data_IF_623521461398
#
_entry.id   IF_623521461398
#
_cell.length_a   1.000
_cell.length_b   1.000
_cell.length_c   1.000
_cell.angle_alpha   90.00
_cell.angle_beta   90.00
_cell.angle_gamma   90.00
#
_symmetry.space_group_name_H-M   'P 1'
#
loop_
_entity.id
_entity.type
_entity.pdbx_description
1 polymer ?
#
# COMPACT_ATOMS: atom_id res chain seq x y z
N UNK A 1 25.28 -31.59 -37.48
CA UNK A 1 24.41 -30.51 -37.04
C UNK A 1 24.13 -30.60 -35.47
N UNK A 2 25.07 -29.66 -35.32
CA UNK A 2 25.32 -29.68 -33.44
C UNK A 2 23.84 -28.97 -33.04
N UNK A 3 23.47 -29.60 -32.39
CA UNK A 3 21.89 -29.10 -31.04
C UNK A 3 22.74 -28.77 -29.17
N UNK A 4 23.36 -27.31 -29.57
CA UNK A 4 23.38 -26.96 -28.50
C UNK A 4 22.01 -26.94 -27.28
N UNK A 5 22.23 -27.62 -26.24
CA UNK A 5 21.69 -27.57 -24.65
C UNK A 5 21.87 -26.39 -24.32
N UNK A 6 20.98 -25.41 -24.04
CA UNK A 6 21.45 -24.31 -22.99
C UNK A 6 20.83 -24.37 -21.89
N UNK A 7 21.65 -24.70 -20.46
CA UNK A 7 21.02 -24.87 -19.47
C UNK A 7 20.84 -23.74 -18.75
N UNK A 8 19.57 -23.02 -18.99
CA UNK A 8 19.53 -22.08 -17.73
C UNK A 8 19.54 -22.45 -16.03
N UNK A 9 20.72 -22.42 -15.98
CA UNK A 9 21.42 -22.04 -14.29
C UNK A 9 20.20 -21.20 -13.88
N UNK A 10 19.07 -21.28 -13.03
CA UNK A 10 18.27 -20.30 -12.44
C UNK A 10 19.27 -20.63 -10.92
N UNK A 11 20.08 -19.48 -11.06
CA UNK A 11 20.29 -19.22 -9.63
C UNK A 11 19.80 -18.44 -8.72
N UNK A 12 18.98 -19.33 -8.16
CA UNK A 12 18.01 -18.75 -6.82
C UNK A 12 18.86 -17.43 -6.18
N UNK A 13 18.77 -16.13 -6.47
CA UNK A 13 19.48 -15.29 -5.40
C UNK A 13 18.59 -15.24 -3.99
N UNK A 14 18.88 -16.10 -3.33
CA UNK A 14 18.48 -16.05 -1.88
C UNK A 14 19.34 -14.86 -1.30
N UNK A 15 18.74 -13.68 -0.59
CA UNK A 15 19.39 -13.05 0.29
C UNK A 15 20.48 -13.62 1.07
N UNK A 16 22.01 -12.74 0.88
CA UNK A 16 23.18 -12.95 1.81
C UNK A 16 22.48 -13.13 2.77
N UNK A 17 22.44 -14.70 3.40
CA UNK A 17 22.93 -14.75 5.08
C UNK A 17 24.12 -14.31 5.44
N UNK A 18 24.05 -13.54 6.85
CA UNK A 18 24.92 -13.07 7.51
C UNK A 18 25.90 -14.29 8.07
N UNK A 19 27.28 -14.16 8.44
CA UNK A 19 27.98 -14.90 8.36
C UNK A 19 27.90 -15.44 10.11
N UNK A 20 28.21 -16.55 10.60
CA UNK A 20 27.89 -17.02 12.28
C UNK A 20 28.70 -15.66 12.92
N UNK A 21 30.19 -15.46 12.50
CA UNK A 21 30.67 -14.44 13.21
C UNK A 21 30.15 -12.62 13.25
N UNK A 22 29.23 -12.24 12.52
CA UNK A 22 28.65 -11.00 11.97
C UNK A 22 27.46 -11.19 12.89
N UNK A 23 26.69 -12.57 12.89
CA UNK A 23 25.63 -12.11 13.98
C UNK A 23 26.26 -13.13 15.68
N UNK A 24 27.07 -13.60 15.85
CA UNK A 24 27.79 -13.41 17.22
C UNK A 24 28.15 -11.56 17.54
N UNK A 25 28.45 -10.57 16.65
CA UNK A 25 29.30 -9.13 16.96
C UNK A 25 27.48 -8.77 16.89
N UNK A 26 26.34 -8.81 16.35
CA UNK A 26 25.46 -7.88 16.28
C UNK A 26 24.73 -8.52 17.29
N UNK A 27 24.63 -9.48 18.74
CA UNK A 27 24.24 -9.82 19.79
C UNK A 27 25.04 -9.10 20.52
N UNK A 28 26.76 -9.31 20.65
CA UNK A 28 27.34 -8.27 21.60
C UNK A 28 26.71 -6.61 21.13
N UNK A 29 26.55 -6.59 19.83
CA UNK A 29 26.18 -4.96 19.80
C UNK A 29 24.79 -4.47 20.48
N UNK A 30 23.90 -5.48 20.41
CA UNK A 30 22.96 -5.34 20.80
C UNK A 30 22.87 -5.22 22.42
N UNK A 31 23.57 -5.13 23.58
CA UNK A 31 23.70 -5.37 24.37
C UNK A 31 24.77 -3.70 24.83
N UNK A 32 24.65 -2.85 23.75
CA UNK A 32 25.80 -2.03 23.76
C UNK A 32 25.24 -0.45 23.02
N UNK A 33 23.99 -1.03 23.49
CA UNK A 33 22.67 0.26 22.89
C UNK A 33 23.06 1.81 23.37
N UNK A 34 22.76 2.87 22.56
CA UNK A 34 22.99 4.20 22.99
C UNK A 34 24.28 4.65 23.80
N UNK A 35 25.65 3.67 23.36
CA UNK A 35 26.68 4.39 23.90
C UNK A 35 27.42 5.45 22.70
N UNK A 36 28.11 6.31 23.15
CA UNK A 36 28.46 7.34 22.23
C UNK A 36 29.63 6.77 21.66
N UNK A 37 29.19 7.11 19.93
CA UNK A 37 30.41 6.11 19.29
C UNK A 37 31.22 7.30 19.06
N UNK A 38 31.92 7.96 19.00
CA UNK A 38 32.68 9.33 18.70
C UNK A 38 33.57 9.34 19.94
N UNK A 39 33.48 9.11 20.93
CA UNK A 39 34.12 8.86 22.16
C UNK A 39 34.71 7.03 22.48
N UNK A 40 34.25 6.26 21.35
CA UNK A 40 35.22 4.83 21.11
C UNK A 40 35.59 4.90 19.70
N UNK A 41 36.21 5.22 19.29
CA UNK A 41 36.67 5.12 17.74
C UNK A 41 36.80 3.30 16.96
N UNK A 42 37.05 2.21 17.82
CA UNK A 42 37.05 0.83 17.90
C UNK A 42 35.93 0.50 17.75
N UNK A 43 34.89 0.76 18.37
CA UNK A 43 33.53 0.47 18.36
C UNK A 43 32.41 1.00 17.09
N UNK A 44 33.04 2.53 16.89
CA UNK A 44 32.41 3.09 16.17
C UNK A 44 32.87 2.13 14.42
N UNK A 45 34.20 1.79 14.42
CA UNK A 45 34.92 1.00 13.20
C UNK A 45 33.86 -0.62 13.19
N UNK A 46 33.58 -0.64 14.33
CA UNK A 46 33.11 -2.39 14.48
C UNK A 46 31.56 -1.76 13.77
N UNK A 47 30.32 -1.02 14.94
CA UNK A 47 29.29 -0.44 14.05
C UNK A 47 29.17 -0.07 12.71
N UNK A 48 30.07 0.48 12.19
CA UNK A 48 30.11 1.11 10.79
C UNK A 48 30.44 -0.63 9.85
N UNK A 49 31.07 -1.14 9.87
CA UNK A 49 31.38 -2.09 9.14
C UNK A 49 30.26 -3.41 9.66
N UNK A 50 29.55 -3.57 10.69
CA UNK A 50 28.44 -4.52 11.26
C UNK A 50 27.09 -3.64 10.32
N UNK A 51 27.21 -2.57 9.98
CA UNK A 51 26.02 -1.75 9.29
C UNK A 51 25.84 -2.26 7.64
N UNK A 52 27.21 -1.94 7.37
CA UNK A 52 27.39 -1.79 6.25
C UNK A 52 27.59 -3.58 5.15
N UNK A 53 27.65 -4.47 6.10
CA UNK A 53 27.90 -5.99 6.14
C UNK A 53 26.06 -6.10 6.11
N UNK A 54 25.08 -5.33 6.99
CA UNK A 54 24.08 -5.68 7.28
C UNK A 54 22.72 -5.17 6.35
N UNK A 55 23.43 -4.34 5.39
CA UNK A 55 22.48 -3.64 3.90
C UNK A 55 21.57 -4.38 3.84
N UNK A 56 20.24 -3.85 3.59
CA UNK A 56 18.99 -4.60 3.25
C UNK A 56 17.97 -5.66 4.28
N UNK A 57 19.04 -5.98 4.98
CA UNK A 57 18.58 -6.51 6.01
C UNK A 57 18.06 -6.29 7.00
N UNK A 58 16.86 -6.79 8.33
CA UNK A 58 16.64 -5.97 9.82
C UNK A 58 17.23 -5.18 10.65
N UNK A 59 18.66 -6.22 11.00
CA UNK A 59 19.73 -5.88 11.27
C UNK A 59 20.28 -4.20 11.36
N UNK A 60 20.63 -3.98 9.30
CA UNK A 60 20.62 -2.85 9.27
C UNK A 60 20.29 -1.38 9.82
N UNK A 61 18.24 -1.74 9.40
CA UNK A 61 17.41 -0.71 10.20
C UNK A 61 17.70 -0.65 11.91
N UNK A 62 17.86 -2.07 12.59
CA UNK A 62 18.27 -1.85 14.15
C UNK A 62 19.71 -1.29 14.18
N UNK A 63 20.58 -1.23 13.64
CA UNK A 63 21.80 -0.58 14.03
C UNK A 63 21.92 0.93 13.96
N UNK A 64 20.96 1.37 12.54
CA UNK A 64 21.01 2.87 12.47
C UNK A 64 20.22 3.33 13.73
N UNK A 65 18.67 2.91 13.92
CA UNK A 65 18.44 3.13 15.20
C UNK A 65 18.77 3.31 16.20
N UNK A 66 19.66 2.50 16.99
CA UNK A 66 20.37 1.99 18.22
C UNK A 66 21.27 3.23 18.27
N UNK A 67 22.08 3.24 17.50
CA UNK A 67 23.12 3.90 17.53
C UNK A 67 22.72 5.14 17.01
N UNK A 68 21.58 5.97 16.83
CA UNK A 68 21.23 7.31 16.08
C UNK A 68 22.12 7.58 15.16
N UNK A 69 22.54 6.79 13.66
CA UNK A 69 23.27 6.85 12.77
C UNK A 69 22.69 7.85 11.31
N UNK A 70 23.10 8.95 11.56
CA UNK A 70 22.90 9.96 10.06
C UNK A 70 23.18 9.12 8.83
N UNK A 71 22.69 9.97 7.50
CA UNK A 71 22.97 9.67 6.36
C UNK A 71 22.73 8.22 6.13
N UNK A 72 21.95 7.50 6.17
CA UNK A 72 21.67 6.41 5.98
C UNK A 72 20.36 6.27 5.19
N UNK A 73 19.33 7.36 4.98
CA UNK A 73 18.51 7.73 4.38
C UNK A 73 17.74 6.66 3.59
N UNK A 74 18.72 6.76 2.23
CA UNK A 74 18.47 5.86 1.27
C UNK A 74 18.52 4.08 1.50
N UNK A 75 19.50 4.56 2.09
CA UNK A 75 19.07 2.79 2.70
C UNK A 75 17.98 2.47 3.48
N UNK A 76 17.43 2.81 4.66
CA UNK A 76 16.17 2.84 4.93
C UNK A 76 14.99 3.13 4.26
N UNK A 77 15.22 3.86 3.32
CA UNK A 77 13.88 3.86 2.66
C UNK A 77 13.56 2.58 1.55
N UNK A 78 14.73 2.17 0.90
CA UNK A 78 14.87 1.09 0.33
C UNK A 78 14.15 -0.41 1.17
N UNK A 79 14.71 -0.59 2.30
CA UNK A 79 14.78 -1.45 3.13
C UNK A 79 13.32 -1.05 3.55
N UNK A 80 12.28 0.11 3.87
CA UNK A 80 11.05 -0.20 3.89
C UNK A 80 9.87 0.08 3.19
N UNK A 81 10.67 0.31 1.35
CA UNK A 81 9.76 -0.26 0.13
C UNK A 81 9.62 -1.71 0.01
N UNK A 82 11.26 -2.48 0.11
CA UNK A 82 11.05 -3.80 0.28
C UNK A 82 9.86 -4.42 0.73
N UNK A 83 9.63 -4.06 2.18
CA UNK A 83 9.60 -4.19 3.70
C UNK A 83 8.24 -3.53 4.25
N UNK A 84 7.13 -2.92 3.40
CA UNK A 84 5.99 -2.05 3.54
C UNK A 84 5.33 -2.70 4.52
N UNK A 85 4.73 -3.50 5.09
CA UNK A 85 3.88 -4.42 6.05
C UNK A 85 4.89 -4.57 7.12
N UNK A 86 5.73 -4.75 7.21
CA UNK A 86 6.98 -6.22 8.40
C UNK A 86 6.95 -4.90 9.58
N UNK A 87 7.13 -4.79 11.09
CA UNK A 87 7.03 -3.99 11.63
C UNK A 87 8.64 -3.78 11.33
N UNK A 88 10.01 -4.14 10.72
CA UNK A 88 10.97 -3.72 11.11
C UNK A 88 10.80 -2.61 9.89
N UNK A 89 10.50 -2.81 8.48
CA UNK A 89 10.01 -1.77 7.29
C UNK A 89 9.32 -0.46 7.94
N UNK A 90 8.33 -0.85 8.77
CA UNK A 90 7.76 0.68 9.40
C UNK A 90 8.74 1.15 10.43
N UNK A 91 9.27 0.48 10.87
CA UNK A 91 10.89 0.89 11.50
C UNK A 91 11.20 2.22 11.31
N UNK A 92 11.47 1.66 9.99
CA UNK A 92 12.43 2.02 8.99
C UNK A 92 12.31 3.43 8.52
N UNK A 93 10.58 3.03 7.74
CA UNK A 93 9.77 4.49 7.53
C UNK A 93 9.95 5.39 8.53
N UNK A 94 10.29 5.14 9.68
CA UNK A 94 9.39 6.11 10.96
C UNK A 94 11.38 6.55 11.23
N UNK A 95 11.83 5.95 11.35
CA UNK A 95 13.28 6.67 11.17
C UNK A 95 13.59 8.18 10.03
N UNK A 96 13.03 8.21 9.09
CA UNK A 96 12.85 8.94 7.99
C UNK A 96 11.99 10.03 8.16
N UNK A 97 11.03 9.92 9.67
CA UNK A 97 10.38 11.35 9.33
C UNK A 97 10.82 12.60 9.97
N UNK A 98 12.22 13.11 9.51
CA UNK A 98 13.02 14.14 9.74
C UNK A 98 12.83 14.94 8.45
N UNK A 99 13.08 16.22 8.67
CA UNK A 99 13.02 16.71 7.65
C UNK A 99 13.63 16.61 6.35
N UNK A 100 14.79 15.69 6.29
CA UNK A 100 15.76 14.77 5.48
C UNK A 100 15.33 13.69 5.16
N UNK A 101 14.39 12.86 5.89
CA UNK A 101 14.01 12.05 5.06
C UNK A 101 12.04 12.16 4.66
N UNK A 102 11.98 13.13 4.59
CA UNK A 102 10.79 13.53 4.42
C UNK A 102 10.96 14.16 3.14
N UNK A 103 11.77 14.74 2.51
CA UNK A 103 12.37 15.27 1.17
C UNK A 103 12.65 14.08 0.80
N UNK A 104 13.19 12.60 0.84
CA UNK A 104 13.33 12.05 0.26
C UNK A 104 12.18 10.95 0.09
N UNK A 105 11.49 11.16 1.05
CA UNK A 105 9.42 10.08 0.91
C UNK A 105 9.26 11.39 -0.03
N UNK A 106 9.02 12.41 -0.22
CA UNK A 106 8.14 13.08 -1.06
C UNK A 106 8.87 12.32 -2.43
N UNK A 107 10.15 12.88 -2.81
CA UNK A 107 10.48 12.19 -4.16
C UNK A 107 10.01 10.77 -4.18
N UNK A 108 10.00 9.82 -3.45
CA UNK A 108 10.08 8.54 -3.71
C UNK A 108 8.49 7.68 -4.18
N UNK A 109 7.54 9.16 -3.57
CA UNK A 109 6.32 8.64 -3.76
C UNK A 109 5.76 9.01 -5.14
N UNK A 110 7.07 9.62 -5.89
CA UNK A 110 6.30 10.16 -7.26
C UNK A 110 7.55 8.97 -8.30
N UNK A 111 8.33 7.91 -7.50
CA UNK A 111 9.31 7.02 -7.95
C UNK A 111 8.36 5.82 -8.29
N UNK A 112 9.21 4.88 -8.76
CA UNK A 112 9.18 2.82 -9.37
C UNK A 112 8.35 2.62 -8.72
N UNK A 113 8.58 3.01 -6.98
CA UNK A 113 8.09 2.37 -5.63
C UNK A 113 7.08 2.99 -4.66
N UNK A 114 6.30 3.55 -5.07
CA UNK A 114 5.45 4.41 -4.84
C UNK A 114 4.52 4.28 -3.86
N UNK A 115 3.77 2.80 -4.20
CA UNK A 115 3.00 1.75 -3.72
C UNK A 115 3.57 2.35 -2.23
N UNK A 116 4.90 1.20 -2.58
CA UNK A 116 5.38 0.43 -1.26
C UNK A 116 5.39 1.70 -0.26
N UNK A 117 6.22 2.47 -0.47
CA UNK A 117 6.63 4.09 -0.20
C UNK A 117 5.30 4.54 0.28
N UNK A 118 3.91 4.61 0.08
CA UNK A 118 3.27 5.11 0.77
C UNK A 118 2.47 4.05 1.78
N UNK A 119 2.53 2.62 1.48
CA UNK A 119 1.83 1.63 2.20
C UNK A 119 3.17 1.49 3.63
N UNK A 120 4.15 1.81 3.79
CA UNK A 120 5.32 1.82 4.75
C UNK A 120 5.33 3.13 5.90
N UNK A 121 4.34 3.93 4.76
CA UNK A 121 4.32 5.16 5.66
C UNK A 121 2.83 5.54 6.00
N UNK A 122 1.80 4.82 5.26
CA UNK A 122 0.75 4.42 5.90
C UNK A 122 0.31 3.58 7.24
N UNK A 123 1.54 2.55 7.46
CA UNK A 123 1.40 1.85 8.30
C UNK A 123 2.62 2.37 9.45
N UNK A 124 3.44 3.01 9.29
CA UNK A 124 3.99 4.06 10.30
C UNK A 124 2.94 4.79 11.38
N UNK A 125 1.69 5.08 11.47
CA UNK A 125 0.86 5.40 12.00
C UNK A 125 1.49 6.85 13.01
N UNK A 126 2.29 7.69 12.25
CA UNK A 126 2.86 8.61 12.83
C UNK A 126 2.51 9.70 12.65
N UNK A 127 2.38 11.09 13.37
CA UNK A 127 1.80 12.85 13.10
C UNK A 127 2.52 12.96 11.70
N UNK A 128 3.73 13.22 11.93
CA UNK A 128 4.90 13.41 10.73
C UNK A 128 4.53 13.04 9.61
N UNK A 129 3.82 11.79 9.32
CA UNK A 129 3.29 11.15 8.12
C UNK A 129 2.03 12.17 7.46
N UNK A 130 1.04 12.01 8.61
CA UNK A 130 0.14 12.52 8.09
C UNK A 130 -0.04 14.16 7.27
N UNK A 131 0.83 14.78 7.16
CA UNK A 131 0.39 15.77 6.15
C UNK A 131 0.87 15.76 4.64
N UNK A 132 1.74 14.03 4.48
CA UNK A 132 2.49 13.98 3.31
C UNK A 132 0.76 12.74 2.77
N UNK A 133 0.45 11.75 3.46
CA UNK A 133 -0.88 10.91 3.12
C UNK A 133 -1.90 11.97 2.58
N UNK A 134 -2.40 13.29 3.76
CA UNK A 134 -3.12 14.22 3.45
C UNK A 134 -2.87 14.68 1.96
N UNK A 135 -1.45 15.32 1.64
CA UNK A 135 -1.57 15.97 0.23
C UNK A 135 -1.80 14.82 -0.55
N UNK A 136 -1.40 13.78 -0.72
CA UNK A 136 -1.40 12.50 -1.36
C UNK A 136 -2.57 12.30 -1.79
N UNK A 137 -3.56 11.98 -0.59
CA UNK A 137 -5.14 12.11 -0.76
C UNK A 137 -5.63 12.89 -1.62
N UNK A 138 -5.61 13.78 -1.75
CA UNK A 138 -6.10 14.89 -2.45
C UNK A 138 -5.46 15.53 -3.72
N UNK A 139 -4.24 15.18 -3.79
CA UNK A 139 -3.70 15.19 -5.18
C UNK A 139 -4.50 14.70 -6.27
N UNK A 140 -5.41 14.79 -6.88
CA UNK A 140 -6.24 14.44 -8.47
C UNK A 140 -5.59 14.18 -9.10
N UNK A 141 -4.07 14.26 -9.62
CA UNK A 141 -2.85 13.89 -10.41
C UNK A 141 -2.88 12.24 -10.30
N UNK A 142 -2.56 12.09 -9.05
CA UNK A 142 -1.65 10.93 -8.57
C UNK A 142 -2.91 9.74 -8.83
N UNK A 143 -1.95 8.89 -8.97
CA UNK A 143 -2.99 7.43 -9.27
C UNK A 143 -4.05 7.30 -8.28
N UNK A 144 -5.35 7.05 -8.26
CA UNK A 144 -6.12 6.22 -7.04
C UNK A 144 -5.80 5.74 -6.59
N UNK A 145 -5.16 4.45 -6.80
CA UNK A 145 -5.01 2.98 -6.03
C UNK A 145 -3.74 3.75 -4.60
N UNK A 146 -3.02 4.74 -5.11
CA UNK A 146 -1.77 5.51 -4.24
C UNK A 146 -2.73 6.77 -3.24
N UNK A 147 -3.77 7.48 -3.57
CA UNK A 147 -4.75 8.30 -2.80
C UNK A 147 -5.40 7.20 -2.12
N UNK A 148 -6.14 6.23 -2.47
CA UNK A 148 -6.80 4.97 -1.76
C UNK A 148 -5.79 4.23 -0.54
N UNK A 149 -4.32 4.38 -0.73
CA UNK A 149 -3.61 3.53 0.24
C UNK A 149 -3.17 4.82 1.74
N UNK A 150 -3.10 6.08 0.95
CA UNK A 150 -3.04 7.29 1.90
C UNK A 150 -4.38 7.61 2.29
N UNK A 151 -5.21 7.35 2.22
CA UNK A 151 -6.75 7.20 2.97
C UNK A 151 -7.11 6.25 4.13
N UNK A 152 -6.78 5.31 3.36
CA UNK A 152 -6.66 3.77 4.56
C UNK A 152 -5.39 4.45 5.89
N UNK A 153 -4.51 4.59 5.66
CA UNK A 153 -3.19 5.51 6.42
C UNK A 153 -3.43 5.87 6.87
N UNK A 154 -4.18 7.33 6.90
CA UNK A 154 -4.91 8.27 7.64
C UNK A 154 -5.94 8.41 8.80
N UNK A 155 -7.04 7.12 8.00
CA UNK A 155 -8.02 6.68 9.44
C UNK A 155 -7.46 5.98 10.24
N UNK A 156 -5.97 5.41 10.39
CA UNK A 156 -5.30 4.57 11.30
C UNK A 156 -5.15 5.48 12.47
N UNK A 157 -5.04 6.90 12.45
CA UNK A 157 -4.77 7.93 13.70
C UNK A 157 -6.00 8.88 13.54
N UNK A 158 -6.04 9.56 14.61
CA UNK A 158 -7.61 10.08 15.44
C UNK A 158 -7.60 11.20 14.51
N UNK A 159 -6.47 11.69 14.35
CA UNK A 159 -5.88 13.65 13.90
C UNK A 159 -5.79 13.31 12.00
N UNK A 160 -5.56 12.12 11.51
CA UNK A 160 -5.36 11.63 10.13
C UNK A 160 -6.70 11.61 9.85
N UNK A 161 -7.63 10.64 10.58
CA UNK A 161 -9.14 10.84 10.62
C UNK A 161 -10.37 11.86 10.48
N UNK A 162 -9.76 12.73 11.60
CA UNK A 162 -10.70 13.77 11.63
C UNK A 162 -9.90 15.26 11.09
N UNK A 163 -9.12 14.85 10.05
CA UNK A 163 -8.61 15.99 9.27
C UNK A 163 -9.04 15.99 7.69
N UNK A 164 -9.06 13.89 7.31
CA UNK A 164 -9.90 13.71 6.43
C UNK A 164 -10.96 13.86 6.27
N UNK A 165 -11.76 14.28 7.47
CA UNK A 165 -13.25 14.06 7.30
C UNK A 165 -13.26 15.44 7.21
N UNK A 166 -12.62 16.39 7.81
CA UNK A 166 -12.70 18.38 7.57
C UNK A 166 -12.32 18.27 5.72
N UNK A 167 -11.30 17.56 4.93
CA UNK A 167 -11.29 17.66 3.98
C UNK A 167 -12.36 17.57 2.96
N UNK A 168 -12.84 16.38 3.31
CA UNK A 168 -14.33 15.59 2.69
C UNK A 168 -15.23 16.75 2.82
N UNK A 169 -15.83 17.22 3.94
CA UNK A 169 -16.73 18.14 4.04
C UNK A 169 -16.49 19.52 3.38
N UNK A 170 -15.43 20.10 3.07
CA UNK A 170 -14.92 21.31 2.77
C UNK A 170 -14.82 20.83 1.38
N UNK A 171 -15.52 19.47 0.69
CA UNK A 171 -15.16 19.40 -1.11
C UNK A 171 -14.17 19.63 -1.40
N UNK A 172 -13.29 19.05 -0.59
CA UNK A 172 -11.62 19.28 -1.16
C UNK A 172 -10.78 18.09 -1.83
N UNK A 173 -11.67 16.82 -1.21
CA UNK A 173 -11.61 15.47 -1.71
C UNK A 173 -12.26 15.12 -2.44
N UNK A 174 -11.36 14.88 -3.83
CA UNK A 174 -12.19 14.08 -4.88
C UNK A 174 -13.36 13.20 -5.11
N UNK A 175 -14.27 13.09 -6.09
CA UNK A 175 -15.43 12.19 -5.66
C UNK A 175 -14.76 10.87 -5.87
N UNK A 176 -14.24 10.48 -6.51
CA UNK A 176 -13.08 8.96 -7.00
C UNK A 176 -12.73 8.59 -5.05
N UNK A 177 -12.90 9.50 -4.46
CA UNK A 177 -12.15 8.61 -3.19
C UNK A 177 -13.20 8.71 -2.17
N UNK A 178 -14.83 9.04 -2.40
CA UNK A 178 -16.03 9.55 -1.74
C UNK A 178 -15.93 7.73 -0.99
N UNK A 179 -16.15 6.54 -1.87
CA UNK A 179 -16.29 5.22 -1.60
C UNK A 179 -14.64 5.12 -0.44
N UNK A 180 -13.99 4.84 -0.76
CA UNK A 180 -12.77 4.43 -0.21
C UNK A 180 -12.71 5.16 1.04
N UNK A 181 -12.83 6.82 1.32
CA UNK A 181 -12.75 7.51 2.48
C UNK A 181 -14.25 6.96 3.01
N UNK A 182 -15.31 6.95 2.58
CA UNK A 182 -16.36 6.32 3.50
C UNK A 182 -16.57 4.99 4.17
N UNK A 183 -15.84 4.56 3.27
CA UNK A 183 -15.53 3.01 3.90
C UNK A 183 -14.59 3.11 4.65
N UNK A 184 -13.28 3.45 4.66
CA UNK A 184 -12.25 3.67 5.66
C UNK A 184 -12.45 4.52 7.04
N UNK A 185 -13.50 5.84 6.99
CA UNK A 185 -13.73 6.13 8.15
C UNK A 185 -14.76 5.59 8.81
N UNK A 186 -16.03 4.93 8.73
CA UNK A 186 -16.82 4.30 8.87
C UNK A 186 -16.35 3.03 9.69
N UNK A 187 -15.29 2.55 9.26
CA UNK A 187 -14.59 1.43 10.05
C UNK A 187 -13.80 1.99 11.54
N UNK A 188 -13.99 3.29 11.71
CA UNK A 188 -12.53 3.60 12.67
C UNK A 188 -13.21 3.34 14.01
N UNK A 189 -12.53 3.43 14.55
CA UNK A 189 -13.02 3.10 16.32
C UNK A 189 -14.23 4.22 17.19
N UNK A 190 -13.79 5.79 16.56
CA UNK A 190 -14.27 6.80 17.63
C UNK A 190 -15.46 6.94 16.95
N UNK A 191 -16.16 6.47 17.23
CA UNK A 191 -17.82 6.82 17.67
C UNK A 191 -18.16 8.44 16.45
N UNK A 192 -18.24 9.08 17.41
CA UNK A 192 -18.24 10.45 16.56
C UNK A 192 -17.55 10.38 15.28
N UNK A 193 -17.05 10.11 14.68
CA UNK A 193 -16.11 10.30 13.20
C UNK A 193 -16.84 9.33 12.59
N UNK A 194 -17.11 8.05 12.47
CA UNK A 194 -18.20 7.63 12.23
C UNK A 194 -19.63 7.73 11.98
N UNK A 195 -20.15 8.67 12.74
CA UNK A 195 -21.42 8.83 12.73
C UNK A 195 -21.37 10.05 11.56
N UNK A 196 -20.45 11.35 11.70
CA UNK A 196 -19.94 12.01 11.07
C UNK A 196 -19.55 11.71 9.26
N UNK A 197 -18.94 10.11 9.25
CA UNK A 197 -18.94 10.30 7.99
C UNK A 197 -19.76 8.86 7.37
N UNK A 198 -21.08 8.20 8.24
CA UNK A 198 -21.66 8.06 8.35
C UNK A 198 -23.22 8.80 7.33
N UNK A 199 -22.66 9.97 7.88
CA UNK A 199 -23.74 11.38 7.40
C UNK A 199 -23.54 11.97 6.10
N UNK A 200 -21.66 11.60 5.68
CA UNK A 200 -21.34 12.52 4.98
C UNK A 200 -21.22 11.72 3.53
N UNK A 201 -20.88 10.36 3.84
CA UNK A 201 -20.95 9.14 2.99
C UNK A 201 -21.68 7.99 3.15
N UNK A 202 -23.00 8.15 2.85
CA UNK A 202 -23.97 7.54 2.74
C UNK A 202 -23.35 6.12 2.74
N UNK A 203 -23.57 4.86 3.12
CA UNK A 203 -23.68 3.52 2.43
C UNK A 203 -23.74 3.49 0.98
N UNK A 204 -22.90 2.49 0.32
CA UNK A 204 -23.50 2.18 -1.07
C UNK A 204 -24.64 1.25 -0.84
N UNK A 205 -26.04 1.47 -1.70
CA UNK A 205 -27.37 0.59 -1.97
C UNK A 205 -26.66 -0.26 -2.50
N UNK A 206 -27.84 -1.13 -2.10
CA UNK A 206 -28.09 -2.46 -3.24
C UNK A 206 -29.27 -2.87 -3.40
N UNK A 207 -29.93 -2.94 -4.40
CA UNK A 207 -31.46 -3.21 -4.57
C UNK A 207 -32.41 -2.23 -3.58
N UNK A 208 -32.09 -1.06 -3.63
CA UNK A 208 -32.42 0.18 -3.20
C UNK A 208 -32.28 0.16 -1.57
N UNK A 209 -31.04 -0.90 -0.59
CA UNK A 209 -31.39 -0.72 0.52
C UNK A 209 -30.09 -0.20 0.95
N UNK A 210 -29.66 -0.07 1.77
CA UNK A 210 -28.45 0.06 2.57
C UNK A 210 -27.58 -1.12 2.42
N UNK A 211 -26.52 -1.17 1.67
CA UNK A 211 -25.66 -2.06 2.41
C UNK A 211 -25.01 -2.09 3.56
N UNK A 212 -24.67 -2.99 4.50
CA UNK A 212 -24.51 -3.80 5.93
C UNK A 212 -23.20 -3.40 5.26
N UNK A 213 -22.00 -2.65 6.66
CA UNK A 213 -21.00 -2.43 6.91
C UNK A 213 -19.92 -3.77 6.56
N UNK A 214 -18.71 -3.33 5.08
CA UNK A 214 -17.86 -4.50 4.47
C UNK A 214 -17.59 -5.64 5.26
N UNK A 215 -17.24 -5.73 6.64
CA UNK A 215 -17.01 -6.83 7.95
C UNK A 215 -18.01 -7.61 7.83
N UNK A 216 -19.23 -6.85 7.91
CA UNK A 216 -20.86 -7.84 8.19
C UNK A 216 -20.92 -8.84 6.40
N UNK A 217 -20.26 -7.98 5.49
CA UNK A 217 -20.68 -8.52 4.25
C UNK A 217 -19.64 -9.37 4.26
N UNK A 218 -18.68 -9.30 4.54
CA UNK A 218 -17.71 -10.61 4.48
C UNK A 218 -17.79 -11.69 4.90
N UNK A 219 -18.41 -11.90 6.15
CA UNK A 219 -18.86 -12.89 7.13
C UNK A 219 -20.05 -13.55 6.52
N UNK A 220 -21.01 -13.01 5.56
CA UNK A 220 -21.58 -13.55 4.94
C UNK A 220 -21.46 -14.67 4.51
N UNK A 221 -22.13 -15.51 4.08
CA UNK A 221 -22.45 -16.80 3.40
C UNK A 221 -22.69 -16.75 2.14
N UNK A 222 -21.67 -16.62 1.01
CA UNK A 222 -22.05 -16.35 -0.34
C UNK A 222 -23.11 -17.92 -1.38
N UNK A 223 -23.38 -17.89 -2.16
CA UNK A 223 -24.09 -18.68 -2.76
C UNK A 223 -23.54 -18.95 -4.44
N UNK A 224 -22.89 -20.05 -4.62
CA UNK A 224 -21.85 -19.88 -5.84
C UNK A 224 -23.05 -20.35 -7.16
N UNK A 225 -24.27 -20.31 -7.27
CA UNK A 225 -24.89 -20.74 -8.36
C UNK A 225 -25.80 -19.86 -8.36
N UNK A 226 -26.00 -19.24 -7.30
CA UNK A 226 -27.00 -17.32 -7.33
C UNK A 226 -25.86 -16.20 -7.93
N UNK A 227 -24.44 -16.80 -7.36
CA UNK A 227 -23.23 -15.90 -8.16
C UNK A 227 -22.92 -15.82 -9.49
N UNK A 228 -22.78 -16.75 -10.19
CA UNK A 228 -22.64 -17.22 -11.63
C UNK A 228 -23.94 -16.26 -12.19
N UNK A 229 -25.28 -16.80 -11.44
CA UNK A 229 -26.65 -15.86 -12.58
C UNK A 229 -26.20 -14.64 -12.30
N UNK A 230 -25.93 -13.98 -10.85
CA UNK A 230 -25.75 -12.67 -11.11
C UNK A 230 -24.51 -11.83 -12.13
N UNK A 231 -23.52 -13.17 -12.59
CA UNK A 231 -22.27 -12.36 -13.12
C UNK A 231 -22.78 -11.96 -14.37
N UNK A 232 -23.35 -13.17 -15.20
CA UNK A 232 -23.74 -13.04 -16.20
C UNK A 232 -25.43 -12.32 -16.66
N UNK A 233 -25.60 -12.04 -15.73
CA UNK A 233 -26.70 -11.41 -16.14
C UNK A 233 -26.94 -9.67 -16.92
N UNK A 234 -27.63 -9.37 -17.65
CA UNK A 234 -27.29 -7.87 -18.23
C UNK A 234 -26.97 -6.89 -17.14
N UNK A 235 -27.65 -6.83 -16.29
CA UNK A 235 -27.91 -5.65 -15.38
C UNK A 235 -26.74 -5.44 -14.28
N UNK A 236 -26.11 -6.60 -14.53
CA UNK A 236 -24.65 -6.54 -13.73
C UNK A 236 -23.49 -6.25 -14.66
N UNK A 237 -23.53 -6.05 -15.50
CA UNK A 237 -22.29 -6.04 -16.72
C UNK A 237 -21.05 -6.82 -16.32
N UNK A 238 -20.82 -7.36 -15.48
CA UNK A 238 -19.54 -8.14 -15.04
C UNK A 238 -19.16 -8.60 -16.06
N UNK A 239 -19.72 -9.61 -16.77
CA UNK A 239 -19.66 -10.43 -18.27
C UNK A 239 -19.70 -10.00 -19.31
N UNK A 240 -20.09 -8.23 -19.44
CA UNK A 240 -19.65 -7.48 -20.68
C UNK A 240 -18.23 -7.21 -21.06
N UNK A 241 -17.64 -7.14 -19.83
CA UNK A 241 -15.68 -6.82 -19.76
C UNK A 241 -15.00 -8.33 -19.37
N UNK A 242 -16.05 -9.15 -18.35
CA UNK A 242 -14.94 -9.96 -17.69
C UNK A 242 -14.80 -11.79 -18.57
N UNK A 243 -14.28 -12.38 -18.61
CA UNK A 243 -14.11 -13.57 -18.89
C UNK A 243 -13.76 -14.40 -17.51
N UNK A 244 -15.03 -15.64 -17.63
CA UNK A 244 -14.70 -16.73 -16.41
C UNK A 244 -14.73 -17.71 -16.98
N UNK A 245 -14.04 -18.94 -16.88
CA UNK A 245 -13.98 -20.30 -17.70
C UNK A 245 -14.63 -20.42 -18.86
N UNK A 246 -13.64 -19.23 -19.86
CA UNK A 246 -13.93 -19.11 -21.13
C UNK A 246 -15.21 -18.40 -21.76
N UNK A 247 -16.08 -18.26 -20.86
CA UNK A 247 -17.44 -17.44 -21.04
C UNK A 247 -16.97 -16.10 -20.24
N UNK A 248 -17.99 -15.43 -21.34
CA UNK A 248 -17.98 -13.44 -21.03
C UNK A 248 -16.94 -12.73 -22.45
N UNK A 249 -16.28 -12.05 -22.03
CA UNK A 249 -16.05 -10.76 -23.01
C UNK A 249 -14.33 -10.72 -22.61
N UNK A 250 -13.48 -10.83 -23.66
CA UNK A 250 -12.48 -10.96 -23.02
C UNK A 250 -11.43 -9.37 -23.42
N UNK A 251 -11.95 -8.44 -22.42
CA UNK A 251 -12.12 -6.76 -22.48
C UNK A 251 -10.98 -6.67 -21.30
N UNK A 252 -12.06 -6.44 -20.23
CA UNK A 252 -11.02 -6.57 -19.14
C UNK A 252 -10.38 -7.84 -18.82
N UNK A 253 -9.51 -7.92 -17.55
CA UNK A 253 -8.38 -8.86 -16.77
C UNK A 253 -9.53 -10.30 -16.96
N UNK A 254 -9.13 -11.27 -17.20
CA UNK A 254 -10.26 -12.96 -16.73
C UNK A 254 -9.74 -12.90 -15.47
N UNK A 255 -11.13 -13.31 -14.93
CA UNK A 255 -11.88 -13.65 -13.09
C UNK A 255 -11.42 -15.00 -13.30
N UNK A 256 -11.15 -15.89 -14.22
CA UNK A 256 -11.06 -17.09 -13.64
C UNK A 256 -9.77 -17.54 -12.78
N UNK A 257 -10.09 -18.14 -11.83
CA UNK A 257 -9.27 -18.16 -10.24
C UNK A 257 -8.63 -17.22 -9.30
N UNK A 258 -9.42 -15.73 -9.70
CA UNK A 258 -9.22 -14.79 -8.70
C UNK A 258 -9.51 -14.72 -7.39
N UNK A 259 -10.17 -15.72 -6.62
CA UNK A 259 -10.31 -16.18 -4.97
C UNK A 259 -9.18 -16.65 -4.55
N UNK A 260 -7.95 -17.27 -5.49
CA UNK A 260 -7.08 -17.57 -5.34
C UNK A 260 -5.73 -15.93 -5.33
N UNK A 261 -5.91 -15.21 -6.02
CA UNK A 261 -5.05 -14.01 -5.84
C UNK A 261 -5.61 -13.04 -5.11
N UNK A 262 -7.17 -12.65 -4.41
CA UNK A 262 -8.07 -11.89 -3.45
C UNK A 262 -8.27 -12.81 -3.22
N UNK A 263 -8.58 -12.08 -1.38
CA UNK A 263 -9.24 -12.48 -0.42
C UNK A 263 -10.11 -12.06 -0.36
N UNK A 264 -11.50 -12.48 0.38
CA UNK A 264 -12.89 -12.32 0.72
C UNK A 264 -12.93 -10.70 0.26
N UNK A 265 -12.58 -10.20 1.22
CA UNK A 265 -12.91 -8.25 1.48
C UNK A 265 -12.22 -7.57 0.50
N UNK A 266 -11.20 -8.35 -0.17
CA UNK A 266 -10.63 -7.47 -1.44
C UNK A 266 -11.43 -7.68 -2.51
N UNK A 267 -11.99 -8.82 -2.62
CA UNK A 267 -13.25 -9.32 -3.92
C UNK A 267 -14.32 -8.35 -3.86
N UNK A 268 -15.34 -8.76 -2.52
CA UNK A 268 -16.07 -7.94 -2.41
C UNK A 268 -15.79 -5.96 -2.40
N UNK A 269 -14.68 -5.46 -2.40
CA UNK A 269 -14.32 -4.16 -2.24
C UNK A 269 -14.52 -3.89 -3.43
N UNK A 270 -13.76 -4.66 -4.71
CA UNK A 270 -13.40 -4.46 -5.99
C UNK A 270 -15.02 -4.70 -6.49
N UNK A 271 -15.87 -5.32 -6.09
CA UNK A 271 -17.40 -5.63 -6.71
C UNK A 271 -18.16 -3.94 -6.43
N UNK A 272 -17.90 -3.49 -4.81
CA UNK A 272 -18.86 -2.42 -4.64
C UNK A 272 -17.99 -0.91 -5.09
N UNK A 273 -16.61 -1.19 -5.63
CA UNK A 273 -15.68 -0.08 -5.87
C UNK A 273 -14.52 -0.44 -6.52
N UNK A 274 -14.87 -0.86 -8.48
CA UNK A 274 -14.25 -1.42 -9.24
C UNK A 274 -13.58 -0.55 -9.46
N UNK A 275 -13.32 1.20 -8.78
CA UNK A 275 -12.32 1.55 -9.80
C UNK A 275 -11.13 2.16 -8.87
N UNK A 276 -11.37 1.53 -7.17
CA UNK A 276 -10.27 1.68 -6.05
C UNK A 276 -9.18 1.13 -6.62
N UNK A 277 -8.87 -0.07 -7.55
CA UNK A 277 -7.62 -0.67 -8.22
C UNK A 277 -8.26 -0.95 -9.26
N UNK A 278 -7.24 -0.79 -10.39
CA UNK A 278 -7.07 -1.15 -11.94
C UNK A 278 -6.18 -1.54 -11.81
N UNK A 279 -5.64 -3.49 -12.11
CA UNK A 279 -4.74 -3.82 -12.78
C UNK A 279 -3.92 -3.31 -13.68
N UNK A 280 -2.12 -3.29 -13.62
CA UNK A 280 -1.55 -2.70 -14.02
C UNK A 280 -1.70 -3.58 -16.03
N UNK A 281 -1.55 -2.36 -16.76
CA UNK A 281 -2.09 -2.97 -17.89
C UNK A 281 -3.83 -2.97 -18.71
N UNK A 282 -4.27 -2.34 -17.27
CA UNK A 282 -6.00 -2.43 -18.07
C UNK A 282 -6.44 -0.74 -17.22
N UNK A 283 -5.11 0.37 -17.38
CA UNK A 283 -5.42 2.05 -17.31
C UNK A 283 -6.50 2.23 -18.33
N UNK A 284 -7.35 2.51 -17.91
CA UNK A 284 -8.54 3.26 -18.76
C UNK A 284 -7.84 4.79 -20.08
N UNK A 285 -7.59 5.01 -20.78
CA UNK A 285 -7.01 6.29 -21.47
C UNK A 285 -8.48 6.73 -22.34
N UNK A 286 -8.86 7.77 -21.87
CA UNK A 286 -9.89 9.00 -22.31
C UNK A 286 -8.75 9.69 -23.28
N UNK A 287 -9.26 9.37 -24.65
CA UNK A 287 -8.32 9.92 -25.89
C UNK A 287 -9.71 10.97 -26.50
N UNK A 288 -8.71 12.33 -26.45
CA UNK A 288 -9.64 13.47 -26.71
C UNK A 288 -9.13 14.01 -28.51
N UNK A 289 -10.09 13.72 -29.53
CA UNK A 289 -9.29 14.20 -30.53
C UNK A 289 -9.29 15.39 -31.31
N UNK A 290 -8.70 16.16 -31.90
CA UNK A 290 -8.43 17.77 -32.20
C UNK A 290 -9.88 17.88 -32.82
N UNK A 291 -10.89 17.25 -33.50
CA UNK A 291 -12.35 17.02 -33.90
C UNK A 291 -13.39 17.24 -32.93
N UNK A 292 -12.60 17.04 -31.39
CA UNK A 292 -13.81 16.98 -30.21
C UNK A 292 -14.12 15.57 -29.95
N UNK A 293 -14.01 14.23 -31.12
CA UNK A 293 -14.39 12.86 -30.18
C UNK A 293 -13.49 12.61 -29.71
N UNK A 294 -14.29 11.83 -28.89
CA UNK A 294 -13.45 10.99 -27.77
C UNK A 294 -14.13 9.22 -27.62
N UNK A 295 -12.48 8.71 -27.30
CA UNK A 295 -12.56 7.14 -27.24
C UNK A 295 -11.77 6.76 -26.48
N UNK A 296 -12.67 5.53 -25.54
CA UNK A 296 -12.08 5.26 -24.04
C UNK A 296 -11.38 3.85 -24.79
N UNK A 297 -10.25 3.38 -24.08
CA UNK A 297 -9.47 2.43 -24.30
C UNK A 297 -8.90 2.05 -23.02
#
# INVERSE_FOLDING_TARGET
>A
MLKRFFIVLAIGLAAPHLTAQVNVQLEALKRLKDIDLDANPTIKKVVLNLLEASRGQAAFVEIVRDFKLRGHEAGLLRYAQAHPNDSTGVEAIRLLLNDDGLKLIRAAIDGEHADNTVAALANAQAPEAEPVLLRLAKDAKKPLALRTIAVNGLVKAKTGAKELLTEAKAGRLSADLNFAAGNALRGVRWKNLRAQAAKLFPPPQGLGQALPPLAKLVAMKGDMANGEKIFFRPQSTCATCHQVNGKGIDFGPKLSGIGTKLGREALLLSILDPNAGIPFGYEAWLLKTKNGTEALG
#
